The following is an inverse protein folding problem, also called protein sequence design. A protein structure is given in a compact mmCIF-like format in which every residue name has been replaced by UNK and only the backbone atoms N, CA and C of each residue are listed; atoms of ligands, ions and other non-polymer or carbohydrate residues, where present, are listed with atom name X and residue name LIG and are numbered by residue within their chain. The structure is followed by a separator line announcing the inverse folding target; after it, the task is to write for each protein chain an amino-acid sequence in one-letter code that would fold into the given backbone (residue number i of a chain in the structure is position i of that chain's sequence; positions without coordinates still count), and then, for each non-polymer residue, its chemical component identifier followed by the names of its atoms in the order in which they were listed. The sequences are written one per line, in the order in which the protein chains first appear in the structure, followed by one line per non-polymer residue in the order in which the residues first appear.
data_IF_095156171937
#
_entry.id   IF_095156171937
#
_cell.length_a   1.000
_cell.length_b   1.000
_cell.length_c   1.000
_cell.angle_alpha   90.00
_cell.angle_beta   90.00
_cell.angle_gamma   90.00
#
_symmetry.space_group_name_H-M   'P 1'
#
loop_
_entity.id
_entity.type
_entity.pdbx_description
1 polymer ?
#
# COMPACT_ATOMS: atom_id res chain seq x y z
N UNK A 1 -18.69 -4.79 -12.48
CA UNK A 1 -17.59 -5.40 -13.30
C UNK A 1 -16.75 -6.15 -12.91
N UNK A 2 -16.91 -7.92 -13.22
CA UNK A 2 -15.16 -8.36 -13.13
C UNK A 2 -14.13 -7.42 -13.37
N UNK A 3 -13.10 -7.44 -12.82
CA UNK A 3 -11.99 -6.55 -13.64
C UNK A 3 -11.06 -7.54 -14.64
N UNK A 4 -10.87 -6.65 -15.44
CA UNK A 4 -10.66 -7.93 -16.79
C UNK A 4 -8.88 -8.42 -16.72
N UNK A 5 -8.73 -9.54 -16.67
CA UNK A 5 -7.63 -10.04 -16.43
C UNK A 5 -7.44 -10.64 -15.41
N UNK A 6 -7.91 -10.84 -14.43
CA UNK A 6 -7.86 -11.45 -12.68
C UNK A 6 -8.34 -12.91 -12.57
N UNK A 7 -8.88 -13.47 -13.57
CA UNK A 7 -8.90 -14.80 -13.53
C UNK A 7 -8.25 -15.61 -13.38
N UNK A 8 -6.39 -15.91 -12.93
CA UNK A 8 -5.76 -16.27 -12.58
C UNK A 8 -5.76 -15.57 -11.21
N UNK A 9 -4.72 -16.42 -10.55
CA UNK A 9 -4.31 -15.85 -9.45
C UNK A 9 -3.05 -14.95 -9.50
N UNK A 10 -2.79 -14.26 -8.58
CA UNK A 10 -2.11 -13.39 -8.86
C UNK A 10 -1.04 -12.78 -7.12
N UNK A 11 0.46 -12.31 -7.19
CA UNK A 11 0.72 -11.70 -5.90
C UNK A 11 0.31 -10.56 -5.55
N UNK A 12 -0.35 -10.28 -4.34
CA UNK A 12 -0.05 -8.93 -3.51
C UNK A 12 0.76 -9.10 -2.74
N UNK A 13 1.34 -8.03 -2.81
CA UNK A 13 2.80 -7.29 -1.68
C UNK A 13 2.44 -6.31 -1.19
N UNK A 14 2.31 -6.50 0.07
CA UNK A 14 2.61 -5.00 1.11
C UNK A 14 3.86 -4.91 1.63
N UNK A 15 4.67 -3.98 0.97
CA UNK A 15 6.25 -3.63 1.39
C UNK A 15 6.51 -2.60 2.52
N UNK A 16 6.60 -2.85 3.75
CA UNK A 16 6.66 -1.77 4.59
C UNK A 16 8.65 -2.27 4.96
N UNK A 17 9.11 -0.92 5.51
CA UNK A 17 10.69 -1.03 5.74
C UNK A 17 11.32 -1.83 6.97
N UNK A 18 10.18 -2.81 7.47
CA UNK A 18 10.87 -3.74 8.12
C UNK A 18 10.52 -4.97 7.76
N UNK A 19 9.06 -5.30 7.30
CA UNK A 19 8.59 -6.59 7.15
C UNK A 19 7.86 -6.22 5.83
N UNK A 20 7.96 -7.68 4.59
CA UNK A 20 6.87 -7.75 3.66
C UNK A 20 5.85 -8.79 3.92
N UNK A 21 4.60 -8.15 3.27
CA UNK A 21 3.60 -8.89 3.51
C UNK A 21 2.84 -9.59 2.34
N UNK A 22 2.98 -10.65 1.97
CA UNK A 22 2.66 -11.39 0.58
C UNK A 22 1.73 -12.86 0.52
N UNK A 23 0.99 -12.08 0.31
CA UNK A 23 -0.94 -13.24 -0.53
C UNK A 23 -0.65 -13.50 -1.65
N UNK A 24 -1.08 -14.98 -2.07
CA UNK A 24 -1.65 -15.66 -3.24
C UNK A 24 -3.23 -15.01 -3.48
N UNK A 25 -3.75 -14.41 -4.39
CA UNK A 25 -4.97 -14.23 -4.45
C UNK A 25 -5.92 -13.96 -5.46
N UNK A 26 -6.38 -14.25 -5.58
CA UNK A 26 -7.50 -14.50 -6.85
C UNK A 26 -8.78 -13.70 -6.55
N UNK A 27 -9.40 -13.40 -8.16
CA UNK A 27 -10.88 -12.48 -7.93
C UNK A 27 -12.09 -13.89 -7.25
N UNK A 28 -12.56 -12.63 -6.55
CA UNK A 28 -13.40 -12.83 -5.37
C UNK A 28 -14.40 -13.54 -6.15
N UNK A 29 -15.67 -14.30 -5.69
CA UNK A 29 -17.07 -14.63 -6.62
C UNK A 29 -17.91 -13.48 -6.48
N UNK A 30 -18.05 -12.54 -5.86
CA UNK A 30 -18.84 -11.65 -6.17
C UNK A 30 -18.53 -9.91 -5.58
N UNK A 31 -19.27 -8.84 -5.63
CA UNK A 31 -18.70 -7.51 -5.39
C UNK A 31 -18.61 -7.30 -3.52
N UNK A 32 -18.92 -8.22 -2.95
CA UNK A 32 -18.85 -7.86 -1.50
C UNK A 32 -17.64 -8.74 -0.95
N UNK A 33 -16.98 -9.53 -1.97
CA UNK A 33 -16.23 -10.57 -1.65
C UNK A 33 -15.50 -10.62 -3.03
N UNK A 34 -14.60 -9.53 -3.51
CA UNK A 34 -14.21 -8.78 -4.89
C UNK A 34 -12.94 -10.00 -4.77
N UNK A 35 -12.32 -10.39 -3.42
CA UNK A 35 -10.85 -11.22 -3.57
C UNK A 35 -10.71 -11.90 -2.63
N UNK A 36 -9.95 -13.42 -2.89
CA UNK A 36 -10.32 -14.37 -1.90
C UNK A 36 -8.41 -14.43 -1.71
N UNK A 37 -8.22 -14.34 -0.39
CA UNK A 37 -6.36 -15.00 0.04
C UNK A 37 -7.02 -16.06 -0.48
N UNK A 38 -5.60 -16.75 -0.61
CA UNK A 38 -5.34 -18.15 -0.95
C UNK A 38 -4.53 -18.54 -0.31
N UNK A 39 -3.36 -18.18 0.08
CA UNK A 39 -2.55 -18.15 1.20
C UNK A 39 -1.83 -16.52 1.00
N UNK A 40 -0.94 -16.84 2.33
CA UNK A 40 -0.51 -15.71 3.20
C UNK A 40 0.55 -15.79 3.91
N UNK A 41 1.72 -14.97 3.85
CA UNK A 41 3.00 -14.99 4.63
C UNK A 41 3.24 -13.58 5.18
N UNK A 42 4.27 -13.89 6.35
CA UNK A 42 4.91 -12.42 6.22
C UNK A 42 6.56 -12.55 6.62
N UNK A 43 7.06 -12.02 6.01
CA UNK A 43 8.47 -11.75 5.80
C UNK A 43 9.25 -10.84 6.60
N UNK A 44 10.76 -10.83 7.12
CA UNK A 44 11.40 -9.78 7.48
C UNK A 44 12.20 -9.46 6.52
N UNK A 45 12.38 -8.13 6.31
CA UNK A 45 13.02 -7.12 5.10
C UNK A 45 14.75 -7.63 5.69
N UNK A 46 15.01 -7.67 6.91
CA UNK A 46 16.46 -7.69 6.87
C UNK A 46 17.25 -9.15 6.42
N UNK A 47 16.64 -10.64 6.18
CA UNK A 47 16.41 -11.70 6.29
C UNK A 47 17.04 -11.73 4.56
N UNK A 48 16.43 -10.93 3.45
CA UNK A 48 16.57 -11.22 2.61
C UNK A 48 17.48 -10.06 1.86
N UNK A 49 18.00 -10.63 0.15
CA UNK A 49 18.60 -9.35 -0.17
C UNK A 49 17.98 -8.84 -1.26
N UNK A 50 16.27 -8.87 -1.54
CA UNK A 50 15.35 -8.08 -2.54
C UNK A 50 13.94 -8.54 -2.28
N UNK A 51 13.34 -7.60 -2.78
CA UNK A 51 11.86 -8.13 -2.78
C UNK A 51 11.49 -9.80 -3.42
N UNK A 52 12.62 -9.25 -4.97
CA UNK A 52 12.47 -11.13 -5.18
C UNK A 52 12.46 -12.06 -5.07
N UNK A 53 13.71 -12.06 -3.97
CA UNK A 53 13.96 -13.30 -3.31
C UNK A 53 13.04 -13.59 -2.36
N UNK A 54 12.07 -12.44 -1.44
CA UNK A 54 11.27 -12.84 -1.19
C UNK A 54 9.70 -13.63 -1.65
N UNK A 55 9.78 -13.09 -2.81
CA UNK A 55 8.65 -13.34 -3.64
C UNK A 55 8.72 -15.10 -4.06
N UNK A 56 9.99 -14.80 -4.54
CA UNK A 56 10.60 -16.46 -4.46
C UNK A 56 10.32 -17.10 -3.82
N UNK A 57 10.58 -17.08 -2.14
CA UNK A 57 10.58 -18.06 -1.45
C UNK A 57 9.05 -18.62 -0.98
N UNK A 58 8.49 -16.78 -1.33
CA UNK A 58 7.15 -17.31 -0.75
C UNK A 58 6.03 -18.47 -1.93
N UNK A 59 6.66 -18.51 -3.21
CA UNK A 59 6.21 -19.01 -4.20
C UNK A 59 6.73 -20.61 -4.35
N UNK A 60 7.69 -20.82 -3.48
CA UNK A 60 8.57 -22.07 -3.87
C UNK A 60 7.67 -22.90 -2.53
N UNK A 61 7.02 -22.51 -1.57
CA UNK A 61 6.56 -22.84 -0.69
C UNK A 61 4.84 -23.12 -1.00
N UNK A 62 4.41 -23.02 -2.50
CA UNK A 62 3.24 -23.02 -2.52
C UNK A 62 2.81 -23.76 -3.62
N UNK A 63 1.77 -24.58 -4.02
CA UNK A 63 1.25 -25.42 -4.66
C UNK A 63 0.41 -24.92 -6.26
N UNK A 64 1.17 -25.47 -6.93
CA UNK A 64 0.46 -24.53 -8.38
C UNK A 64 0.99 -23.29 -8.35
N UNK A 65 2.68 -22.54 -7.71
CA UNK A 65 3.26 -21.32 -8.45
C UNK A 65 3.28 -21.04 -9.75
N UNK A 66 3.73 -21.98 -10.39
CA UNK A 66 3.65 -21.83 -11.84
C UNK A 66 2.82 -20.89 -12.76
N UNK A 67 1.63 -21.42 -12.05
CA UNK A 67 0.59 -20.46 -12.97
C UNK A 67 0.95 -18.89 -12.36
N UNK A 68 1.59 -18.26 -11.71
CA UNK A 68 1.41 -16.96 -11.23
C UNK A 68 1.95 -16.03 -12.36
N UNK A 69 1.42 -14.95 -12.90
CA UNK A 69 2.27 -14.75 -14.26
C UNK A 69 2.38 -12.88 -13.54
N UNK A 70 1.39 -12.53 -12.29
CA UNK A 70 1.41 -10.90 -12.31
C UNK A 70 1.65 -10.98 -10.63
N UNK A 71 2.22 -10.01 -10.52
CA UNK A 71 2.18 -9.01 -9.57
C UNK A 71 1.62 -7.81 -8.73
N UNK A 72 1.06 -7.59 -7.87
CA UNK A 72 0.88 -6.24 -7.32
C UNK A 72 1.56 -5.51 -5.94
N UNK A 73 2.22 -4.86 -6.00
CA UNK A 73 3.30 -4.35 -4.93
C UNK A 73 2.62 -3.07 -4.37
N UNK A 74 2.49 -3.08 -3.44
CA UNK A 74 2.34 -1.62 -2.44
C UNK A 74 3.32 -1.55 -2.10
N UNK A 75 3.63 -0.48 -1.90
CA UNK A 75 5.28 0.20 -1.19
C UNK A 75 4.99 2.02 -1.13
N UNK A 76 5.53 2.15 0.05
CA UNK A 76 5.51 3.99 0.35
C UNK A 76 6.94 4.18 -0.53
N UNK A 77 7.11 5.26 -1.30
CA UNK A 77 7.81 5.67 -2.19
C UNK A 77 7.80 6.46 -3.70
N UNK A 78 8.95 7.23 -4.11
CA UNK A 78 8.76 7.65 -5.37
C UNK A 78 9.04 7.07 -6.45
N UNK A 79 8.11 7.37 -7.67
CA UNK A 79 9.07 6.37 -8.63
C UNK A 79 9.76 7.04 -9.19
N UNK A 80 11.30 6.36 -10.07
CA UNK A 80 11.75 7.14 -11.18
C UNK A 80 11.62 7.12 -12.23
N UNK A 81 11.66 8.05 -12.92
CA UNK A 81 11.87 8.01 -14.47
C UNK A 81 12.17 6.47 -15.03
N UNK A 82 13.03 5.68 -14.40
CA UNK A 82 13.65 4.52 -14.90
C UNK A 82 12.44 3.13 -14.89
N UNK A 83 11.71 3.23 -14.05
CA UNK A 83 10.64 2.90 -12.91
C UNK A 83 10.72 1.69 -11.92
N UNK A 84 12.50 2.46 -11.35
CA UNK A 84 12.51 1.97 -9.98
C UNK A 84 11.64 2.95 -8.50
N UNK A 85 11.61 2.40 -7.55
CA UNK A 85 11.32 3.20 -6.46
C UNK A 85 12.06 3.39 -5.20
N UNK A 86 12.37 4.73 -5.06
CA UNK A 86 13.20 5.26 -4.12
C UNK A 86 12.68 5.38 -2.99
N UNK A 87 12.77 4.03 -2.03
CA UNK A 87 12.31 4.19 -0.16
C UNK A 87 13.08 4.68 0.56
N UNK A 88 12.66 5.53 1.65
CA UNK A 88 13.68 5.67 2.84
C UNK A 88 13.73 4.75 3.43
N UNK A 89 12.84 3.69 3.49
CA UNK A 89 12.98 2.99 4.58
C UNK A 89 13.03 1.05 4.64
N UNK A 90 13.55 1.06 3.29
CA UNK A 90 13.76 -0.28 2.55
C UNK A 90 15.46 -0.80 2.61
N UNK A 91 16.23 -1.71 2.93
CA UNK A 91 17.08 -1.87 3.20
C UNK A 91 17.65 -2.67 1.37
N UNK A 92 16.92 -2.35 0.52
CA UNK A 92 17.26 -2.73 -1.27
C UNK A 92 16.55 -1.81 -1.82
N UNK A 93 16.81 -2.06 -2.77
CA UNK A 93 16.09 -1.08 -4.40
C UNK A 93 14.49 -2.01 -4.44
N UNK A 94 13.95 -1.25 -4.80
CA UNK A 94 12.23 -1.87 -5.32
C UNK A 94 12.51 -1.54 -7.26
N UNK A 95 12.63 -2.75 -8.08
CA UNK A 95 12.93 -2.59 -9.29
C UNK A 95 12.07 -3.29 -10.03
N UNK A 96 10.78 -2.75 -10.64
CA UNK A 96 9.69 -4.30 -10.87
C UNK A 96 10.03 -5.19 -12.26
N UNK A 97 10.83 -4.30 -12.81
CA UNK A 97 11.51 -4.85 -14.12
C UNK A 97 12.18 -5.99 -13.88
N UNK A 98 13.55 -5.34 -12.68
CA UNK A 98 14.01 -6.65 -12.27
C UNK A 98 13.16 -7.87 -11.51
N UNK A 99 12.09 -7.75 -10.91
CA UNK A 99 11.41 -8.37 -9.87
C UNK A 99 10.63 -9.27 -11.15
N UNK A 100 10.14 -8.89 -12.08
CA UNK A 100 9.35 -9.21 -13.37
C UNK A 100 10.24 -10.41 -14.13
N UNK A 101 11.78 -10.04 -14.12
CA UNK A 101 12.44 -11.13 -15.02
C UNK A 101 13.19 -12.25 -13.90
N UNK A 102 13.33 -11.67 -12.90
CA UNK A 102 13.82 -13.06 -11.85
C UNK A 102 12.90 -13.57 -11.96
N UNK A 103 11.83 -13.22 -11.60
CA UNK A 103 10.56 -14.50 -11.28
C UNK A 103 9.80 -15.08 -12.61
N UNK A 104 9.98 -14.56 -13.88
CA UNK A 104 9.29 -15.06 -14.90
C UNK A 104 7.97 -14.59 -14.98
N UNK A 105 7.67 -13.15 -14.47
CA UNK A 105 6.12 -12.75 -14.53
C UNK A 105 5.81 -11.73 -15.93
N UNK A 106 5.09 -11.99 -16.19
CA UNK A 106 4.36 -11.23 -17.53
C UNK A 106 4.25 -9.67 -17.02
N UNK A 107 3.65 -9.50 -15.60
CA UNK A 107 3.42 -7.91 -15.01
C UNK A 107 4.02 -7.96 -13.29
N UNK A 108 4.44 -6.72 -13.58
CA UNK A 108 4.57 -6.21 -12.23
C UNK A 108 3.49 -5.10 -12.02
N UNK A 109 3.02 -4.37 -11.17
CA UNK A 109 2.59 -2.99 -11.19
C UNK A 109 2.80 -2.56 -10.14
N UNK A 110 3.02 -1.50 -9.50
CA UNK A 110 2.89 -1.16 -8.43
C UNK A 110 2.60 0.08 -7.77
N UNK A 111 2.10 0.25 -6.83
CA UNK A 111 0.38 1.23 -5.62
C UNK A 111 1.49 1.95 -4.79
N UNK A 112 1.05 2.83 -4.75
CA UNK A 112 1.60 3.14 -3.33
C UNK A 112 0.95 2.93 -2.19
N UNK A 113 0.90 2.89 -1.22
CA UNK A 113 0.91 1.81 0.45
C UNK A 113 -0.60 2.28 0.58
N UNK A 114 -0.73 3.46 0.87
CA UNK A 114 -2.29 4.83 0.98
C UNK A 114 -2.89 4.46 -0.17
N UNK A 115 -3.08 4.50 -1.01
CA UNK A 115 -3.39 4.35 -2.56
C UNK A 115 -4.06 3.11 -2.43
N UNK A 116 -3.35 1.73 -2.13
CA UNK A 116 -3.99 0.65 -1.95
C UNK A 116 -4.96 0.23 -0.68
N UNK A 117 -4.98 1.32 0.33
CA UNK A 117 -5.52 0.99 1.48
C UNK A 117 -6.68 1.39 1.02
N UNK A 118 -6.74 3.21 0.37
CA UNK A 118 -7.58 3.78 0.22
C UNK A 118 -8.67 3.36 -1.07
N UNK A 119 -8.26 2.32 -1.81
CA UNK A 119 -9.11 1.08 -2.74
C UNK A 119 -10.11 0.35 -1.61
N UNK A 120 -9.32 0.00 -0.46
CA UNK A 120 -9.89 -0.98 0.10
C UNK A 120 -11.06 -0.60 0.60
N UNK A 121 -11.12 0.82 1.18
CA UNK A 121 -11.91 0.99 2.14
C UNK A 121 -13.31 0.78 1.69
N UNK A 122 -13.62 1.14 0.23
CA UNK A 122 -14.82 0.95 -0.64
C UNK A 122 -15.16 -0.54 -0.32
N UNK A 123 -14.50 -1.59 0.35
CA UNK A 123 -15.14 -3.02 0.29
C UNK A 123 -14.62 -2.97 1.41
N UNK A 124 -14.99 -2.42 2.88
CA UNK A 124 -15.19 -2.77 4.14
C UNK A 124 -16.55 -2.56 4.07
N UNK A 125 -16.58 -3.91 5.12
CA UNK A 125 -17.49 -4.34 5.83
C UNK A 125 -18.47 -3.47 7.03
N UNK A 126 -19.77 -2.85 7.57
CA UNK A 126 -19.64 -3.07 8.88
C UNK A 126 -19.10 -3.33 10.34
N UNK A 127 -18.84 -4.69 10.32
CA UNK A 127 -18.44 -5.31 11.09
C UNK A 127 -16.86 -5.10 10.81
N UNK A 128 -16.27 -4.66 9.99
CA UNK A 128 -14.73 -4.32 9.87
C UNK A 128 -14.32 -2.93 10.13
N UNK A 129 -15.25 -1.63 10.68
CA UNK A 129 -14.83 -0.16 11.01
C UNK A 129 -15.67 -0.57 12.56
N UNK A 130 -14.86 0.46 12.99
CA UNK A 130 -15.39 1.09 14.06
C UNK A 130 -15.85 3.02 14.19
N UNK A 131 -16.90 3.09 14.17
CA UNK A 131 -17.30 4.23 14.91
C UNK A 131 -16.99 5.51 15.78
N UNK A 132 -15.97 6.19 15.45
CA UNK A 132 -15.22 6.70 16.83
C UNK A 132 -16.19 8.41 17.22
N UNK A 133 -16.74 8.64 15.55
CA UNK A 133 -17.46 9.94 16.18
C UNK A 133 -18.25 10.54 14.83
N UNK A 134 -19.17 10.93 14.39
CA UNK A 134 -19.95 11.90 13.48
C UNK A 134 -21.47 11.17 13.55
N UNK A 135 -22.06 11.43 12.18
CA UNK A 135 -23.44 11.01 12.30
C UNK A 135 -23.77 9.39 12.13
N UNK A 136 -24.53 8.76 11.96
CA UNK A 136 -25.07 7.13 11.56
C UNK A 136 -25.10 7.26 10.44
N UNK A 137 -25.58 8.40 9.48
CA UNK A 137 -25.45 7.96 7.93
C UNK A 137 -24.02 8.69 7.16
N UNK A 138 -23.62 8.21 6.64
CA UNK A 138 -22.27 9.68 6.05
C UNK A 138 -22.92 9.30 4.38
N UNK A 139 -23.08 10.78 4.17
CA UNK A 139 -23.53 11.01 2.79
C UNK A 139 -22.19 10.96 1.98
N UNK A 140 -23.02 10.11 0.51
CA UNK A 140 -21.60 9.93 -0.44
C UNK A 140 -20.61 11.28 -0.92
N UNK A 141 -19.62 10.95 -0.52
CA UNK A 141 -18.64 11.77 -0.77
C UNK A 141 -17.19 11.14 -0.52
N UNK A 142 -16.16 12.59 -0.92
CA UNK A 142 -14.37 11.59 -0.88
C UNK A 142 -14.42 11.35 0.31
N UNK A 143 -12.90 10.28 0.37
CA UNK A 143 -12.96 9.80 1.93
C UNK A 143 -11.34 9.98 1.92
N UNK A 144 -10.88 10.90 3.15
CA UNK A 144 -9.80 10.94 3.65
C UNK A 144 -9.35 9.52 4.32
N UNK A 145 -8.57 9.21 4.05
CA UNK A 145 -7.92 8.09 4.66
C UNK A 145 -6.13 7.83 5.30
N UNK A 146 -6.47 7.99 6.78
CA UNK A 146 -5.01 8.43 7.31
C UNK A 146 -4.50 7.46 8.12
N UNK A 147 -3.14 7.00 8.52
CA UNK A 147 -2.63 5.52 8.89
C UNK A 147 -1.46 6.45 9.92
N UNK A 148 -1.21 6.78 11.17
CA UNK A 148 -0.04 6.93 11.53
C UNK A 148 0.92 5.30 11.67
N UNK A 149 2.27 5.41 11.08
CA UNK A 149 3.09 4.57 11.15
C UNK A 149 4.27 5.44 11.71
N UNK A 150 5.67 4.70 10.98
CA UNK A 150 6.87 5.38 10.82
C UNK A 150 6.79 6.80 10.50
N UNK A 151 5.66 7.24 9.90
CA UNK A 151 5.55 8.49 9.53
C UNK A 151 3.68 8.63 9.66
N UNK A 152 3.03 9.51 8.90
CA UNK A 152 2.09 9.74 8.41
C UNK A 152 1.45 9.87 7.14
N UNK A 153 0.53 8.52 6.97
CA UNK A 153 0.67 8.11 5.46
C UNK A 153 -1.14 8.41 5.27
N UNK A 154 -1.38 9.45 3.95
CA UNK A 154 -2.60 9.36 4.00
C UNK A 154 -3.07 9.53 1.90
N UNK A 155 -4.14 9.47 2.11
CA UNK A 155 -4.40 9.01 0.52
C UNK A 155 -5.86 9.43 0.54
N UNK A 156 -6.66 10.32 -0.36
CA UNK A 156 -8.23 10.34 -0.66
C UNK A 156 -8.53 9.56 -1.78
N UNK A 157 -10.06 8.73 -1.22
CA UNK A 157 -10.78 8.29 -1.96
C UNK A 157 -11.76 8.97 -2.49
N UNK A 158 -12.18 9.17 -4.01
CA UNK A 158 -12.90 9.98 -4.53
C UNK A 158 -14.11 9.30 -5.32
N UNK A 159 -15.27 9.23 -5.12
CA UNK A 159 -15.96 8.53 -6.13
C UNK A 159 -16.88 9.42 -7.04
N UNK A 160 -16.45 8.69 -8.34
CA UNK A 160 -16.76 9.35 -9.67
C UNK A 160 -17.49 8.47 -9.96
N UNK A 161 -18.41 9.17 -11.65
CA UNK A 161 -19.55 8.18 -12.20
C UNK A 161 -18.78 7.02 -12.68
N UNK A 162 -17.15 7.16 -13.26
CA UNK A 162 -16.80 6.25 -14.17
C UNK A 162 -16.05 5.58 -13.08
N UNK A 163 -16.06 5.24 -11.77
CA UNK A 163 -15.14 4.45 -10.86
C UNK A 163 -14.58 5.66 -10.34
N UNK A 164 -14.54 5.15 -8.81
CA UNK A 164 -13.62 5.61 -7.70
C UNK A 164 -12.12 6.40 -8.53
N UNK A 165 -11.77 7.62 -7.96
CA UNK A 165 -10.30 8.24 -8.50
C UNK A 165 -9.76 7.78 -6.70
N UNK A 166 -8.40 7.59 -6.65
CA UNK A 166 -7.34 7.42 -5.80
C UNK A 166 -6.22 8.45 -5.72
N UNK A 167 -6.18 9.77 -4.88
CA UNK A 167 -5.37 10.68 -4.86
C UNK A 167 -4.14 9.91 -3.54
N UNK A 168 -3.17 9.79 -3.85
CA UNK A 168 -2.32 9.19 -2.89
C UNK A 168 -1.11 10.48 -2.74
N UNK A 169 -0.87 10.90 -1.03
CA UNK A 169 -0.42 12.42 -0.74
C UNK A 169 0.32 11.73 0.19
N UNK A 170 1.54 12.69 0.11
CA UNK A 170 2.03 13.26 0.80
C UNK A 170 2.09 14.35 2.26
N UNK A 171 0.67 14.14 3.11
CA UNK A 171 0.22 14.72 3.14
C UNK A 171 0.90 14.67 4.75
N UNK A 172 1.42 13.89 4.95
CA UNK A 172 2.47 13.74 6.64
C UNK A 172 3.61 14.07 6.59
N UNK A 173 3.88 14.84 5.25
CA UNK A 173 5.50 15.91 5.88
C UNK A 173 4.97 17.32 4.94
N UNK A 174 3.74 17.70 5.56
CA UNK A 174 2.90 19.19 5.76
C UNK A 174 3.80 19.28 7.09
N UNK A 175 4.03 21.09 6.98
CA UNK A 175 4.04 21.28 8.39
C UNK A 175 3.79 21.70 9.43
N UNK A 176 4.09 20.73 10.77
CA UNK A 176 3.61 21.22 11.63
C UNK A 176 2.66 22.82 11.67
N UNK A 177 1.62 22.96 11.92
CA UNK A 177 0.46 24.34 11.81
C UNK A 177 0.34 24.35 13.70
N UNK A 178 1.67 25.10 14.12
CA UNK A 178 1.18 25.36 15.93
C UNK A 178 0.07 26.25 16.19
N UNK A 179 -0.86 26.21 16.52
CA UNK A 179 -1.63 26.68 17.45
C UNK A 179 -1.85 27.58 19.20
N UNK A 180 -0.43 26.82 19.78
CA UNK A 180 -0.31 27.51 21.46
C UNK A 180 1.17 27.28 21.58
N UNK A 181 1.16 27.96 22.63
CA UNK A 181 2.88 28.25 22.74
C UNK A 181 3.40 26.76 23.71
N UNK A 182 2.88 25.66 23.84
CA UNK A 182 3.47 24.56 24.38
C UNK A 182 4.14 23.90 22.91
N UNK A 183 3.37 23.98 21.77
CA UNK A 183 3.24 23.54 20.45
C UNK A 183 4.32 24.69 19.68
N UNK A 184 4.34 25.66 20.09
CA UNK A 184 5.79 26.59 19.53
C UNK A 184 6.89 26.29 20.35
N UNK A 185 7.40 25.55 21.93
CA UNK A 185 8.14 25.20 22.61
C UNK A 185 8.39 24.00 21.71
N UNK A 186 7.49 23.03 21.46
CA UNK A 186 7.91 21.83 20.82
C UNK A 186 8.32 21.81 19.30
N UNK A 187 8.01 22.51 18.84
CA UNK A 187 8.43 23.29 17.51
C UNK A 187 9.81 23.50 17.29
N UNK A 188 10.10 24.43 18.22
CA UNK A 188 11.69 25.08 18.53
C UNK A 188 12.48 23.99 18.85
N UNK A 189 11.98 22.97 19.78
CA UNK A 189 13.05 22.24 19.94
C UNK A 189 13.50 20.84 18.80
N UNK A 190 12.28 20.38 18.16
CA UNK A 190 12.51 19.82 17.12
C UNK A 190 12.98 20.16 16.06
N UNK A 191 13.10 21.73 15.70
CA UNK A 191 13.18 22.08 14.50
C UNK A 191 14.91 21.79 14.38
N UNK A 192 15.48 22.06 15.06
CA UNK A 192 17.09 22.37 15.35
C UNK A 192 18.13 22.77 14.05
N UNK A 193 18.69 22.12 13.32
CA UNK A 193 19.13 22.67 11.79
C UNK A 193 17.70 22.33 10.53
N UNK A 194 16.53 21.58 11.22
CA UNK A 194 15.42 21.40 9.84
C UNK A 194 15.47 22.89 9.38
N UNK A 195 14.84 22.57 8.25
CA UNK A 195 13.96 23.58 7.39
C UNK A 195 12.21 23.52 8.03
N UNK A 196 12.09 22.68 8.44
CA UNK A 196 10.05 22.56 9.05
C UNK A 196 10.56 20.71 9.75
N UNK A 197 9.46 20.85 10.45
CA UNK A 197 9.08 19.54 11.53
C UNK A 197 7.84 19.49 10.81
N UNK A 198 7.30 18.18 10.22
CA UNK A 198 5.73 17.42 9.11
C UNK A 198 5.68 17.01 11.20
#
# INVERSE_FOLDING_TARGET
MPLPGLSQPFIAADVGGTHVRVGLVKAGPDAHAPLQVLAYSKFRCADYAGLDAILRDFLDGLPGAAQVRTAVIASAGYPLADGTVITANLPWRLAPAAIRDSLGLDAVHLANDFEAVAHAVAHLGASEVLQLAGPARIAPGPILVLGPGTGLGAAVWIPTANGPVVLATEAGQAALAVGTELEMALLRQMLGQRTHVP
#
